data_IF_609813852910
#
_entry.id   IF_609813852910
#
_cell.length_a   1.000
_cell.length_b   1.000
_cell.length_c   1.000
_cell.angle_alpha   90.00
_cell.angle_beta   90.00
_cell.angle_gamma   90.00
#
_symmetry.space_group_name_H-M   'P 1'
#
loop_
_entity.id
_entity.type
_entity.pdbx_description
1 polymer ?
#
# COMPACT_ATOMS: atom_id res chain seq x y z
N UNK A 1 -3.80 11.10 12.54
CA UNK A 1 -2.71 10.37 13.26
C UNK A 1 -1.68 10.30 12.61
N UNK A 2 -0.58 10.48 12.62
CA UNK A 2 0.73 10.69 12.25
C UNK A 2 1.80 9.48 12.48
N UNK A 3 2.29 8.71 11.60
CA UNK A 3 3.10 7.11 11.66
C UNK A 3 4.89 7.74 11.08
N UNK A 4 5.51 7.36 11.87
CA UNK A 4 7.14 8.04 11.23
C UNK A 4 7.68 6.35 11.01
N UNK A 5 8.41 6.10 9.61
CA UNK A 5 9.32 4.82 9.78
C UNK A 5 10.36 5.07 8.91
N UNK A 6 11.30 4.31 9.82
CA UNK A 6 12.83 4.29 8.68
C UNK A 6 12.73 4.13 7.89
N UNK A 7 13.86 4.08 6.35
CA UNK A 7 13.66 3.58 5.68
C UNK A 7 15.65 3.79 5.27
N UNK A 8 15.95 2.84 4.41
CA UNK A 8 17.57 3.35 4.02
C UNK A 8 16.95 4.24 2.89
N UNK A 9 18.03 4.96 2.66
CA UNK A 9 18.05 6.43 2.13
C UNK A 9 18.03 5.53 0.78
N UNK A 10 18.68 5.24 0.08
CA UNK A 10 18.48 4.11 -1.00
C UNK A 10 17.38 3.99 -1.71
N UNK A 11 16.22 4.11 -1.06
CA UNK A 11 14.97 3.21 -1.17
C UNK A 11 14.17 3.96 -2.05
N UNK A 12 14.33 5.75 -2.46
CA UNK A 12 13.61 6.58 -3.16
C UNK A 12 14.24 6.36 -4.79
N UNK A 13 15.91 6.08 -4.82
CA UNK A 13 16.67 6.00 -5.48
C UNK A 13 15.89 4.55 -6.57
N UNK A 14 16.60 3.59 -5.52
CA UNK A 14 16.07 2.61 -6.19
C UNK A 14 14.12 2.25 -6.94
N UNK A 15 13.60 2.84 -6.11
CA UNK A 15 11.93 2.89 -6.63
C UNK A 15 12.17 3.98 -7.65
N UNK A 16 13.14 5.00 -7.80
CA UNK A 16 12.81 5.98 -8.75
C UNK A 16 11.20 6.67 -8.62
N UNK A 17 11.31 6.87 -7.04
CA UNK A 17 10.07 7.43 -6.24
C UNK A 17 10.29 8.48 -5.35
N UNK A 18 9.25 9.43 -5.06
CA UNK A 18 9.17 10.44 -4.58
C UNK A 18 8.45 10.18 -2.98
N UNK A 19 8.95 10.54 -2.15
CA UNK A 19 8.45 10.35 -0.42
C UNK A 19 7.28 9.99 -0.34
N UNK A 20 5.90 10.99 -1.76
CA UNK A 20 4.58 10.96 -1.10
C UNK A 20 3.89 9.71 -1.94
N UNK A 21 4.69 9.07 -3.35
CA UNK A 21 4.69 7.88 -3.99
C UNK A 21 4.95 6.66 -3.06
N UNK A 22 5.71 6.96 -3.08
CA UNK A 22 6.71 5.58 -2.11
C UNK A 22 5.41 5.61 -0.93
N UNK A 23 5.22 6.26 -0.25
CA UNK A 23 4.38 6.01 1.05
C UNK A 23 2.96 5.13 0.72
N UNK A 24 2.13 6.33 -0.32
CA UNK A 24 0.88 5.66 -0.72
C UNK A 24 1.58 4.39 -1.66
N UNK A 25 2.55 3.75 -2.10
CA UNK A 25 2.71 2.17 -2.46
C UNK A 25 2.62 1.63 -1.72
N UNK A 26 3.67 1.68 -0.64
CA UNK A 26 3.67 0.77 0.46
C UNK A 26 2.28 0.77 1.22
N UNK A 27 1.71 1.57 1.44
CA UNK A 27 0.41 1.54 1.78
C UNK A 27 -0.53 0.52 1.60
N UNK A 28 -0.51 1.00 0.12
CA UNK A 28 -1.81 -0.05 -0.58
C UNK A 28 -0.91 -1.92 -0.60
N UNK A 29 0.72 -1.97 -0.83
CA UNK A 29 1.08 -3.04 -0.82
C UNK A 29 0.98 -3.81 0.72
N UNK A 30 0.74 -3.14 1.55
CA UNK A 30 0.94 -3.63 2.82
C UNK A 30 -0.53 -3.71 3.59
N UNK A 31 -1.34 -3.41 2.62
CA UNK A 31 -3.17 -3.27 2.77
C UNK A 31 -3.68 -4.75 1.43
N UNK A 32 -2.94 -4.83 0.73
CA UNK A 32 -3.19 -5.82 -0.37
C UNK A 32 -2.80 -7.16 0.63
N UNK A 33 -1.30 -7.12 1.03
CA UNK A 33 -0.99 -8.35 1.48
C UNK A 33 -1.48 -8.67 2.82
N UNK A 34 -2.78 -8.14 3.90
CA UNK A 34 -2.78 -8.16 4.55
C UNK A 34 -4.40 -8.92 4.52
N UNK A 35 -5.11 -8.40 3.07
CA UNK A 35 -5.95 -8.99 2.65
C UNK A 35 -6.06 -10.23 2.06
N UNK A 36 -4.76 -10.87 1.30
CA UNK A 36 -4.62 -11.97 1.21
C UNK A 36 -4.15 -12.99 2.23
N UNK A 37 -3.55 -12.54 3.12
CA UNK A 37 -3.02 -13.20 4.86
C UNK A 37 -4.77 -13.52 5.62
N UNK A 38 -5.80 -12.65 4.70
CA UNK A 38 -7.32 -12.60 5.62
C UNK A 38 -7.07 -12.41 6.66
N UNK A 39 -6.22 -11.30 7.27
CA UNK A 39 -6.41 -10.32 8.67
C UNK A 39 -6.87 -9.67 8.56
N UNK A 40 -7.17 -8.96 7.30
CA UNK A 40 -8.49 -7.77 7.01
C UNK A 40 -9.61 -7.86 6.30
N UNK A 41 -10.55 -7.50 6.23
CA UNK A 41 -11.65 -7.95 5.18
C UNK A 41 -11.37 -6.89 3.88
N UNK A 42 -11.87 -7.12 2.22
CA UNK A 42 -11.61 -6.57 1.38
C UNK A 42 -11.45 -4.57 1.66
N UNK A 43 -12.86 -4.43 2.78
CA UNK A 43 -13.20 -2.98 2.51
C UNK A 43 -12.44 -2.14 3.70
N UNK A 44 -11.61 -3.05 4.78
CA UNK A 44 -11.15 -2.21 5.68
C UNK A 44 -9.57 -2.33 4.92
N UNK A 45 -9.47 -3.33 4.24
CA UNK A 45 -8.21 -3.00 3.78
C UNK A 45 -7.94 -2.06 2.43
N UNK A 46 -9.31 -1.43 1.72
CA UNK A 46 -9.75 -0.36 0.99
C UNK A 46 -9.26 0.38 1.96
N UNK A 47 -9.99 0.74 3.18
CA UNK A 47 -9.90 1.77 4.01
C UNK A 47 -8.45 1.92 4.22
N UNK A 48 -7.51 1.35 4.79
CA UNK A 48 -6.25 1.00 5.24
C UNK A 48 -5.45 1.57 3.65
N UNK A 49 -5.82 1.30 3.01
CA UNK A 49 -4.84 1.60 1.50
C UNK A 49 -5.37 2.94 1.04
N UNK A 50 -5.76 4.15 1.62
CA UNK A 50 -6.36 5.08 1.29
C UNK A 50 -7.22 5.15 0.16
N UNK A 51 -8.23 3.50 -0.38
CA UNK A 51 -8.70 3.84 -0.98
C UNK A 51 -10.01 3.41 -1.35
N UNK A 52 -11.08 4.12 -2.51
CA UNK A 52 -12.28 2.85 -2.27
C UNK A 52 -11.93 1.52 -2.40
N UNK A 53 -13.20 0.81 -2.26
CA UNK A 53 -13.52 -0.37 -2.71
C UNK A 53 -13.21 -0.81 -3.85
N UNK A 54 -13.79 0.07 -4.99
CA UNK A 54 -13.78 0.04 -6.36
C UNK A 54 -11.98 -0.24 -6.53
N UNK A 55 -11.40 0.93 -6.04
CA UNK A 55 -10.14 0.96 -6.60
C UNK A 55 -9.15 0.38 -5.85
N UNK A 56 -9.40 -0.21 -4.86
CA UNK A 56 -8.83 -1.45 -4.32
C UNK A 56 -8.68 -2.77 -5.04
N UNK A 57 -10.12 -2.85 -5.62
CA UNK A 57 -10.35 -3.85 -6.47
C UNK A 57 -9.28 -3.67 -7.60
N UNK A 58 -8.94 -3.01 -8.02
CA UNK A 58 -8.11 -2.49 -9.20
C UNK A 58 -6.65 -2.86 -9.00
N UNK A 59 -6.33 -1.93 -7.31
CA UNK A 59 -4.87 -2.41 -7.14
C UNK A 59 -4.64 -4.11 -6.78
N UNK A 60 -5.72 -4.88 -6.34
CA UNK A 60 -5.66 -6.16 -6.59
C UNK A 60 -4.97 -6.74 -7.74
N UNK A 61 -6.01 -6.50 -8.54
CA UNK A 61 -5.15 -6.95 -9.86
C UNK A 61 -3.84 -6.62 -10.23
N UNK A 62 -3.47 -5.35 -10.10
CA UNK A 62 -1.96 -4.76 -10.56
C UNK A 62 -0.86 -5.80 -8.91
N UNK A 63 -1.10 -5.83 -7.98
CA UNK A 63 -0.03 -6.69 -7.26
C UNK A 63 -0.61 -7.94 -7.38
N UNK A 64 -1.14 -8.65 -8.11
CA UNK A 64 -1.09 -10.11 -8.25
C UNK A 64 0.47 -10.52 -9.63
N UNK A 65 0.67 -9.78 -10.37
CA UNK A 65 1.36 -9.89 -11.27
C UNK A 65 2.84 -9.87 -10.86
#
# INVERSE_FOLDING_TARGET
MQMTIDVPETVFPALQKDKGEFIRELRIAAAVKWYEMARVSQGRAAEIAGLTRSEFITALGACRT
#
